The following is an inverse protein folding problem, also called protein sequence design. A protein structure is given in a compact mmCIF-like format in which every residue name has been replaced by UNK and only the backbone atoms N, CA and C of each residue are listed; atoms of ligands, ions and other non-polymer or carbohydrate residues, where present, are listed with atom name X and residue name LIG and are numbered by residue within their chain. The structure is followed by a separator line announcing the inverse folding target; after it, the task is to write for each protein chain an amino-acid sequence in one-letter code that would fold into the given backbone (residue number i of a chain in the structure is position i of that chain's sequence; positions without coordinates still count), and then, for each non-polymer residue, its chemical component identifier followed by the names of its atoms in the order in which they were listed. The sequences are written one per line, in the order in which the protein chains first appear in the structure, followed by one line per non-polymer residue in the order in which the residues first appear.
data_IF_901167029739
#
_entry.id   IF_901167029739
#
_cell.length_a   1.000
_cell.length_b   1.000
_cell.length_c   1.000
_cell.angle_alpha   90.00
_cell.angle_beta   90.00
_cell.angle_gamma   90.00
#
_symmetry.space_group_name_H-M   'P 1'
#
loop_
_entity.id
_entity.type
_entity.pdbx_description
1 polymer ?
#
# COMPACT_ATOMS: atom_id res chain seq x y z
N UNK A 1 20.19 -0.64 5.38
CA UNK A 1 20.34 -1.76 4.20
C UNK A 1 19.50 -1.82 2.85
N UNK A 2 19.84 -2.60 2.15
CA UNK A 2 19.02 -2.40 0.57
C UNK A 2 17.26 -2.82 0.46
N UNK A 3 17.62 -4.01 1.57
CA UNK A 3 16.31 -4.86 1.58
C UNK A 3 14.95 -4.32 2.72
N UNK A 4 15.63 -3.85 3.67
CA UNK A 4 14.71 -3.29 4.07
C UNK A 4 14.04 -1.79 3.69
N UNK A 5 14.66 -1.09 2.59
CA UNK A 5 14.30 0.12 1.86
C UNK A 5 13.22 -0.89 0.27
N UNK A 6 13.79 -1.67 -0.19
CA UNK A 6 12.87 -2.67 -1.18
C UNK A 6 11.67 -2.95 -0.52
N UNK A 7 11.54 -3.41 1.12
CA UNK A 7 10.49 -3.98 1.81
C UNK A 7 9.71 -2.56 1.78
N UNK A 8 10.24 -1.68 2.18
CA UNK A 8 9.36 -0.12 2.33
C UNK A 8 9.08 0.09 1.07
N UNK A 9 9.35 0.12 -0.05
CA UNK A 9 8.52 0.49 -0.93
C UNK A 9 7.68 -0.82 -1.98
N UNK A 10 7.95 -2.00 -1.69
CA UNK A 10 7.11 -2.91 -1.65
C UNK A 10 5.38 -2.84 -0.91
N UNK A 11 5.92 -2.46 0.69
CA UNK A 11 4.85 -1.92 1.32
C UNK A 11 3.98 -0.76 0.62
N UNK A 12 4.96 0.31 0.03
CA UNK A 12 4.07 1.83 -0.42
C UNK A 12 3.38 0.98 -1.64
N UNK A 13 3.90 -0.06 -2.85
CA UNK A 13 3.38 -0.43 -3.83
C UNK A 13 2.15 -1.32 -3.57
N UNK A 14 2.24 -2.32 -2.83
CA UNK A 14 1.08 -2.91 -1.77
C UNK A 14 -0.42 -1.86 -1.43
N UNK A 15 0.04 -1.31 -0.76
CA UNK A 15 -0.99 -0.09 0.03
C UNK A 15 -1.75 0.70 -1.51
N UNK A 16 -1.16 1.41 -2.30
CA UNK A 16 -1.54 1.72 -3.58
C UNK A 16 -2.39 1.26 -4.26
N UNK A 17 -2.26 -0.33 -4.88
CA UNK A 17 -3.03 -1.06 -4.85
C UNK A 17 -3.86 -1.82 -4.53
N UNK A 18 -3.82 -1.76 -3.14
CA UNK A 18 -4.92 -2.79 -2.34
C UNK A 18 -6.65 -2.61 -2.86
N UNK A 19 -6.51 -1.33 -3.22
CA UNK A 19 -8.27 -0.94 -3.33
C UNK A 19 -8.67 -1.86 -4.86
N UNK A 20 -7.68 -2.31 -5.89
CA UNK A 20 -7.97 -3.13 -7.00
C UNK A 20 -7.99 -4.66 -6.92
N UNK A 21 -6.80 -5.05 -6.10
CA UNK A 21 -6.13 -6.26 -5.68
C UNK A 21 -5.83 -6.81 -4.40
N UNK A 22 -6.68 -7.22 -3.97
CA UNK A 22 -6.55 -7.89 -2.07
C UNK A 22 -5.31 -8.29 -1.59
N UNK A 23 -4.90 -7.43 -0.86
CA UNK A 23 -3.85 -7.30 -0.09
C UNK A 23 -3.34 -8.61 0.00
N UNK A 24 -4.35 -9.86 0.81
CA UNK A 24 -3.91 -10.60 1.39
C UNK A 24 -2.72 -11.41 -0.45
N UNK A 25 -3.67 -11.27 -1.26
CA UNK A 25 -3.26 -11.99 -2.11
C UNK A 25 -2.04 -11.78 -2.92
N UNK A 26 -1.83 -10.07 -2.68
CA UNK A 26 -0.36 -9.11 -2.95
C UNK A 26 0.84 -10.16 -2.28
N UNK A 27 0.58 -10.37 -0.95
CA UNK A 27 0.97 -10.68 0.41
C UNK A 27 1.85 -12.42 -0.26
N UNK A 28 0.66 -12.69 -0.39
CA UNK A 28 0.90 -14.26 -0.38
C UNK A 28 2.03 -14.40 -2.18
N UNK A 29 2.11 -13.88 -3.08
CA UNK A 29 2.44 -13.15 -4.39
C UNK A 29 4.38 -13.11 -3.80
N UNK A 30 3.87 -12.19 -2.93
CA UNK A 30 5.55 -11.63 -2.00
C UNK A 30 6.42 -12.94 -1.62
N UNK A 31 5.52 -14.16 -1.20
CA UNK A 31 6.37 -15.05 -0.55
C UNK A 31 6.58 -15.78 -1.62
N UNK A 32 5.44 -16.43 -3.09
CA UNK A 32 5.82 -17.44 -3.99
C UNK A 32 6.56 -17.07 -4.78
N UNK A 33 6.92 -15.82 -5.24
CA UNK A 33 7.68 -15.44 -6.10
C UNK A 33 7.24 -15.13 -7.49
N UNK A 34 8.10 -15.75 -8.38
CA UNK A 34 8.08 -15.64 -9.64
C UNK A 34 6.71 -16.63 -10.48
N UNK A 35 5.98 -15.60 -10.87
CA UNK A 35 4.59 -16.50 -11.21
C UNK A 35 4.64 -17.01 -12.83
N UNK A 36 4.35 -18.08 -13.26
CA UNK A 36 4.64 -18.36 -14.83
C UNK A 36 3.03 -19.14 -14.79
N UNK A 37 2.42 -18.30 -15.81
CA UNK A 37 1.40 -18.61 -16.88
C UNK A 37 1.38 -19.01 -17.91
N UNK A 38 2.51 -19.42 -18.19
CA UNK A 38 3.28 -19.98 -19.37
C UNK A 38 1.88 -21.59 -20.30
N UNK A 39 1.50 -21.99 -18.83
CA UNK A 39 0.99 -23.22 -18.96
C UNK A 39 -0.22 -23.66 -17.83
N UNK A 40 -1.51 -24.10 -17.81
CA UNK A 40 -2.10 -24.85 -17.19
C UNK A 40 -1.29 -25.31 -15.49
N UNK A 41 -0.49 -25.74 -15.99
CA UNK A 41 0.20 -27.25 -15.07
C UNK A 41 0.74 -26.13 -13.86
N UNK A 42 1.58 -25.25 -14.75
CA UNK A 42 2.26 -24.04 -13.91
C UNK A 42 1.60 -22.97 -13.46
N UNK A 43 0.09 -22.79 -13.91
CA UNK A 43 -0.52 -21.85 -13.53
C UNK A 43 -1.14 -22.27 -12.28
N UNK A 44 -1.81 -23.57 -12.22
CA UNK A 44 -2.21 -24.32 -11.29
C UNK A 44 -1.70 -24.71 -10.03
N UNK A 45 0.30 -24.96 -10.57
CA UNK A 45 0.77 -25.08 -9.37
C UNK A 45 1.18 -23.53 -8.55
N UNK A 46 0.75 -21.80 -9.38
CA UNK A 46 1.04 -21.30 -8.52
C UNK A 46 -0.10 -20.73 -7.54
N UNK A 47 -1.32 -21.39 -8.41
CA UNK A 47 -2.78 -20.95 -7.76
C UNK A 47 -2.94 -22.05 -6.62
N UNK A 48 -2.52 -23.27 -6.51
CA UNK A 48 -2.17 -23.68 -5.45
C UNK A 48 -1.64 -23.07 -4.09
N UNK A 49 -0.44 -22.82 -4.43
CA UNK A 49 0.59 -22.05 -3.30
C UNK A 49 -0.21 -20.76 -2.99
N UNK A 50 -1.18 -19.93 -4.09
CA UNK A 50 -1.73 -18.54 -3.22
C UNK A 50 -2.47 -19.40 -2.33
N UNK A 51 -3.39 -20.60 -2.63
CA UNK A 51 -4.98 -20.86 -2.08
C UNK A 51 -4.32 -20.69 0.01
N UNK A 52 -3.29 -21.85 -0.65
CA UNK A 52 -2.44 -22.48 0.83
C UNK A 52 -2.10 -21.42 1.77
N UNK A 53 -1.40 -20.19 1.54
CA UNK A 53 -1.54 -19.09 2.19
C UNK A 53 -2.39 -18.17 2.60
N UNK A 54 -4.14 -17.96 1.37
CA UNK A 54 -4.88 -17.54 1.75
C UNK A 54 -6.09 -18.29 2.77
N UNK A 55 -5.93 -19.63 2.59
CA UNK A 55 -6.86 -20.26 3.95
C UNK A 55 -5.84 -19.86 5.05
N UNK A 56 -4.76 -19.60 5.26
CA UNK A 56 -4.24 -19.58 7.32
C UNK A 56 -4.78 -18.09 7.79
N UNK A 57 -5.28 -16.95 6.87
CA UNK A 57 -5.35 -15.77 7.14
C UNK A 57 -6.94 -15.21 7.17
N UNK A 58 -7.61 -15.57 6.63
CA UNK A 58 -8.99 -15.09 6.45
C UNK A 58 -10.11 -16.33 7.01
N UNK A 59 -11.05 -15.47 7.60
CA UNK A 59 -12.36 -16.62 8.02
C UNK A 59 -13.05 -16.62 6.74
N UNK A 60 -13.19 -15.70 6.06
CA UNK A 60 -13.86 -15.77 4.73
C UNK A 60 -13.42 -16.20 3.63
N UNK A 61 -13.71 -17.84 2.89
CA UNK A 61 -13.64 -18.07 1.81
C UNK A 61 -13.11 -17.59 1.03
N UNK A 62 -11.91 -17.13 0.40
CA UNK A 62 -11.05 -17.06 -0.81
C UNK A 62 -11.41 -17.67 -1.73
N UNK A 63 -11.48 -17.84 -3.15
CA UNK A 63 -11.44 -18.85 -4.10
C UNK A 63 -10.46 -18.57 -5.05
N UNK A 64 -9.10 -19.35 -5.68
CA UNK A 64 -8.33 -18.97 -6.85
C UNK A 64 -8.63 -20.04 -7.44
N UNK A 65 -8.93 -19.37 -9.07
CA UNK A 65 -9.49 -20.23 -10.18
C UNK A 65 -8.82 -20.12 -11.28
N UNK A 66 -8.00 -21.14 -11.90
CA UNK A 66 -7.66 -20.31 -13.47
C UNK A 66 -8.27 -20.55 -14.61
N UNK A 67 -8.29 -19.92 -15.48
CA UNK A 67 -8.59 -19.62 -16.39
C UNK A 67 -7.64 -19.75 -17.61
N UNK A 68 -8.51 -19.80 -18.89
CA UNK A 68 -7.48 -19.28 -19.82
C UNK A 68 -7.89 -17.90 -20.88
N UNK A 69 -7.12 -16.93 -20.74
CA UNK A 69 -7.56 -16.02 -21.96
C UNK A 69 -7.68 -15.94 -23.70
N UNK A 70 -8.78 -15.84 -23.89
CA UNK A 70 -8.89 -16.44 -25.26
C UNK A 70 -8.28 -15.24 -26.15
N UNK A 71 -7.36 -14.20 -25.55
CA UNK A 71 -7.21 -13.33 -26.47
C UNK A 71 -5.88 -13.01 -26.58
N UNK A 72 -5.34 -13.20 -25.31
CA UNK A 72 -4.05 -13.36 -25.29
C UNK A 72 -3.55 -14.43 -25.02
N UNK A 73 -4.40 -15.51 -25.51
CA UNK A 73 -3.67 -17.23 -25.32
C UNK A 73 -2.98 -17.78 -24.24
N UNK A 74 -3.10 -16.73 -23.28
CA UNK A 74 -2.27 -17.14 -21.51
C UNK A 74 -3.54 -17.22 -20.83
N UNK A 75 -2.65 -18.05 -19.61
CA UNK A 75 -3.47 -18.40 -18.08
C UNK A 75 -3.44 -17.20 -17.26
N UNK A 76 -4.45 -17.39 -16.75
CA UNK A 76 -4.67 -15.88 -15.64
C UNK A 76 -5.37 -16.50 -14.23
N UNK A 77 -5.11 -16.26 -13.40
CA UNK A 77 -5.75 -16.13 -11.96
C UNK A 77 -6.83 -15.33 -11.68
N UNK A 78 -7.94 -15.71 -11.40
CA UNK A 78 -8.98 -15.23 -10.86
C UNK A 78 -9.27 -15.02 -9.25
N UNK A 79 -9.01 -14.29 -8.45
CA UNK A 79 -9.13 -14.65 -7.30
C UNK A 79 -10.32 -13.62 -6.46
N UNK A 80 -11.43 -14.75 -6.23
CA UNK A 80 -12.80 -14.45 -5.81
C UNK A 80 -12.68 -14.45 -3.96
N UNK A 81 -13.36 -13.42 -3.61
CA UNK A 81 -13.29 -13.35 -2.18
C UNK A 81 -14.91 -12.81 -2.03
N UNK A 82 -15.40 -13.15 -1.03
CA UNK A 82 -16.80 -12.88 -0.69
C UNK A 82 -16.80 -11.55 0.72
N UNK A 83 -16.51 -10.38 0.41
CA UNK A 83 -16.45 -9.21 1.64
C UNK A 83 -17.82 -9.01 2.46
N UNK A 84 -18.06 -9.12 3.40
CA UNK A 84 -19.55 -8.12 3.68
C UNK A 84 -20.89 -8.97 2.83
N UNK A 85 -20.51 -10.09 1.85
CA UNK A 85 -21.55 -10.25 1.15
C UNK A 85 -21.24 -9.95 -0.41
N UNK A 86 -20.37 -9.11 -0.09
CA UNK A 86 -20.20 -8.80 -2.04
C UNK A 86 -19.06 -9.06 -2.24
N UNK A 87 -18.89 -9.70 -3.49
CA UNK A 87 -18.25 -10.69 -4.32
C UNK A 87 -16.71 -8.97 -4.54
N UNK A 88 -15.81 -9.52 -4.39
CA UNK A 88 -14.50 -9.04 -4.73
C UNK A 88 -13.91 -9.92 -5.30
N UNK A 89 -13.79 -9.46 -6.62
CA UNK A 89 -12.28 -9.97 -7.95
C UNK A 89 -11.55 -9.45 -8.54
N UNK A 90 -10.29 -9.94 -8.34
CA UNK A 90 -9.48 -9.85 -8.89
C UNK A 90 -8.53 -10.52 -9.59
N UNK A 91 -7.90 -10.22 -10.31
CA UNK A 91 -7.52 -11.06 -11.74
C UNK A 91 -5.75 -10.77 -12.20
N UNK A 92 -4.92 -11.67 -11.90
CA UNK A 92 -3.92 -11.76 -12.39
C UNK A 92 -3.24 -12.70 -13.39
N UNK A 93 -2.81 -11.69 -14.54
CA UNK A 93 -2.79 -12.23 -15.89
C UNK A 93 -1.27 -11.32 -16.51
N UNK A 94 -1.02 -11.53 -17.63
CA UNK A 94 0.18 -11.04 -18.51
C UNK A 94 0.16 -9.70 -17.92
N UNK A 95 -0.65 -8.55 -18.17
CA UNK A 95 -0.63 -7.17 -18.00
C UNK A 95 -0.15 -6.78 -16.50
N UNK A 96 -0.91 -7.81 -15.91
CA UNK A 96 -0.34 -7.20 -14.38
C UNK A 96 1.31 -8.00 -14.14
N UNK A 97 1.45 -8.79 -14.09
CA UNK A 97 3.03 -9.58 -14.53
C UNK A 97 4.03 -8.44 -15.14
N UNK A 98 3.52 -8.33 -16.55
CA UNK A 98 4.11 -6.80 -17.12
C UNK A 98 4.34 -5.52 -16.52
N UNK A 99 3.28 -5.13 -15.62
CA UNK A 99 3.70 -4.12 -14.58
C UNK A 99 5.03 -3.66 -13.53
N UNK A 100 4.84 -2.52 -13.63
CA UNK A 100 6.12 -1.94 -12.35
C UNK A 100 5.88 -2.41 -11.23
N UNK A 101 4.78 -2.53 -11.17
CA UNK A 101 4.87 -3.14 -8.98
C UNK A 101 4.75 -4.48 -9.05
N UNK A 102 4.29 -5.12 -9.90
CA UNK A 102 4.86 -6.59 -9.85
C UNK A 102 6.18 -7.08 -9.76
N UNK A 103 7.23 -6.18 -11.16
CA UNK A 103 8.43 -6.37 -10.51
C UNK A 103 9.38 -5.39 -9.22
N UNK A 104 8.46 -5.01 -8.93
CA UNK A 104 8.98 -4.23 -7.32
C UNK A 104 8.36 -5.50 -6.58
N UNK A 105 7.46 -6.35 -6.20
CA UNK A 105 7.07 -7.24 -5.47
C UNK A 105 8.46 -8.53 -5.57
N UNK A 106 8.57 -8.99 -6.98
CA UNK A 106 9.36 -10.07 -7.00
C UNK A 106 10.39 -9.76 -7.04
N UNK A 107 11.15 -8.40 -7.38
CA UNK A 107 12.28 -7.72 -7.00
C UNK A 107 12.65 -8.37 -5.14
N UNK A 108 11.69 -7.46 -4.63
CA UNK A 108 11.80 -7.86 -2.99
C UNK A 108 11.68 -9.42 -2.63
N UNK A 109 10.69 -9.90 -3.70
CA UNK A 109 10.44 -11.59 -2.92
C UNK A 109 12.23 -12.44 -3.12
N UNK A 110 12.69 -12.35 -4.54
CA UNK A 110 13.68 -12.62 -4.51
C UNK A 110 15.09 -12.63 -3.24
N UNK A 111 15.09 -10.61 -2.97
CA UNK A 111 15.88 -10.71 -1.91
C UNK A 111 15.21 -11.28 -0.66
N UNK A 112 14.53 -11.75 -0.21
CA UNK A 112 14.17 -12.14 0.80
C UNK A 112 13.81 -13.29 0.90
N UNK A 113 14.23 -14.34 -0.40
CA UNK A 113 14.24 -15.57 -0.41
C UNK A 113 15.63 -16.40 0.41
N UNK A 114 15.15 -17.56 1.30
CA UNK A 114 15.88 -17.87 2.26
C UNK A 114 16.83 -17.06 3.48
N UNK A 115 16.44 -15.89 3.07
CA UNK A 115 16.62 -14.72 3.94
C UNK A 115 16.31 -15.55 5.66
N UNK A 116 14.78 -15.53 5.56
CA UNK A 116 14.24 -15.92 6.85
C UNK A 116 13.65 -17.15 6.71
N UNK A 117 14.23 -18.00 8.17
CA UNK A 117 13.98 -19.29 8.29
C UNK A 117 13.36 -19.90 9.52
N UNK A 118 13.06 -21.05 9.75
CA UNK A 118 12.38 -21.15 11.25
C UNK A 118 13.40 -21.11 12.28
N UNK A 119 12.78 -20.04 13.24
CA UNK A 119 13.09 -19.93 14.03
C UNK A 119 14.12 -18.59 14.65
N UNK A 120 13.99 -17.96 13.55
CA UNK A 120 14.38 -16.61 13.06
C UNK A 120 14.00 -15.44 14.33
N UNK A 121 15.07 -14.58 14.61
CA UNK A 121 14.48 -13.70 15.58
C UNK A 121 15.26 -12.42 15.02
N UNK A 122 14.16 -10.79 15.65
CA UNK A 122 15.05 -9.71 15.54
C UNK A 122 15.99 -9.20 16.62
N UNK A 123 16.62 -8.76 16.96
CA UNK A 123 16.80 -7.83 17.74
C UNK A 123 17.52 -6.45 17.59
N UNK A 124 17.38 -5.72 18.62
CA UNK A 124 17.22 -4.03 19.07
C UNK A 124 17.97 -3.74 20.50
N UNK A 125 19.47 -3.70 20.07
CA UNK A 125 20.00 -3.55 21.89
C UNK A 125 19.30 -4.78 22.39
N UNK A 126 18.88 -4.35 24.07
CA UNK A 126 18.27 -5.88 24.89
C UNK A 126 17.31 -5.97 24.44
N UNK A 127 16.27 -6.03 23.82
CA UNK A 127 15.26 -6.12 22.71
C UNK A 127 14.83 -7.41 21.85
N UNK A 128 14.81 -8.54 21.98
CA UNK A 128 14.26 -9.84 20.93
C UNK A 128 13.07 -10.18 21.06
N UNK A 129 12.28 -10.30 19.49
CA UNK A 129 11.54 -10.61 19.25
C UNK A 129 11.11 -11.69 18.14
N UNK A 130 10.76 -13.11 18.22
CA UNK A 130 10.57 -14.62 17.18
C UNK A 130 10.01 -13.83 16.07
N UNK A 131 10.28 -14.01 15.00
CA UNK A 131 9.79 -13.43 13.34
C UNK A 131 9.07 -14.46 12.24
N UNK A 132 8.37 -14.50 12.04
CA UNK A 132 8.11 -15.78 10.78
C UNK A 132 8.60 -15.06 9.54
N UNK A 133 8.10 -13.91 9.35
CA UNK A 133 9.21 -13.38 8.34
C UNK A 133 9.38 -11.79 8.30
N UNK A 134 10.01 -11.44 6.81
CA UNK A 134 10.76 -10.24 7.53
C UNK A 134 9.83 -8.81 7.60
N UNK A 135 8.44 -8.82 7.24
CA UNK A 135 7.60 -8.05 7.79
C UNK A 135 7.60 -7.90 8.49
N UNK A 136 7.51 -8.91 9.81
CA UNK A 136 7.07 -8.68 11.18
C UNK A 136 8.78 -7.77 11.70
N UNK A 137 9.93 -8.37 11.25
CA UNK A 137 11.08 -7.50 11.87
C UNK A 137 10.83 -6.34 11.49
N UNK A 138 10.50 -5.62 10.04
CA UNK A 138 9.99 -4.40 10.07
C UNK A 138 9.63 -3.56 10.86
N UNK A 139 8.41 -4.16 10.98
CA UNK A 139 7.60 -3.79 11.75
C UNK A 139 7.57 -3.76 13.30
N UNK A 140 8.31 -4.41 13.64
CA UNK A 140 8.73 -4.29 15.28
C UNK A 140 9.99 -3.87 15.40
N UNK A 141 11.02 -3.15 14.42
CA UNK A 141 12.07 -2.52 14.41
C UNK A 141 11.18 -0.88 14.10
N UNK A 142 10.05 -0.69 13.54
CA UNK A 142 9.95 0.87 13.58
C UNK A 142 9.17 1.01 14.95
N UNK A 143 8.57 0.20 15.46
CA UNK A 143 7.57 0.03 16.53
C UNK A 143 8.69 0.59 17.54
N UNK A 144 9.62 -0.15 17.89
CA UNK A 144 10.78 -0.13 18.75
C UNK A 144 11.36 1.71 18.18
N UNK A 145 11.58 1.55 17.13
CA UNK A 145 12.03 3.67 16.60
C UNK A 145 11.51 4.08 17.18
N UNK A 146 9.66 4.06 17.49
CA UNK A 146 9.03 5.32 17.76
C UNK A 146 8.14 4.94 18.96
N UNK A 147 8.84 3.54 19.52
CA UNK A 147 8.51 3.95 21.26
C UNK A 147 8.59 5.07 22.21
N UNK A 148 9.91 5.59 21.43
CA UNK A 148 10.55 6.69 22.44
C UNK A 148 10.43 8.08 21.44
N UNK A 149 9.65 7.81 20.54
CA UNK A 149 9.59 9.46 20.20
C UNK A 149 7.72 9.57 20.69
N UNK A 150 8.06 10.86 20.61
CA UNK A 150 7.31 12.06 21.28
C UNK A 150 6.75 12.84 19.71
N UNK A 151 5.58 12.17 18.93
CA UNK A 151 5.42 12.78 17.90
C UNK A 151 4.15 13.52 18.02
N UNK A 152 4.21 14.88 17.92
CA UNK A 152 3.23 16.25 17.85
C UNK A 152 3.06 16.48 16.46
N UNK A 153 2.12 16.23 15.93
CA UNK A 153 1.22 17.08 15.05
C UNK A 153 0.95 18.25 14.99
N UNK A 154 1.56 19.40 14.57
CA UNK A 154 0.62 21.09 14.61
C UNK A 154 -0.44 21.30 13.89
N UNK A 155 -1.44 20.91 13.95
CA UNK A 155 -3.14 21.04 13.17
C UNK A 155 -2.62 22.94 13.04
N UNK A 156 -2.83 23.32 13.83
CA UNK A 156 -2.83 25.38 13.47
C UNK A 156 -1.45 25.97 14.04
N UNK A 157 -1.50 26.88 13.69
CA UNK A 157 -0.25 27.74 14.12
C UNK A 157 0.10 28.19 15.31
N UNK A 158 -1.65 28.15 16.13
CA UNK A 158 -1.68 28.79 17.52
C UNK A 158 -1.15 27.36 18.37
N UNK A 159 -0.77 26.12 17.94
CA UNK A 159 -0.16 25.24 18.83
C UNK A 159 1.20 25.87 19.17
N UNK A 160 2.12 26.26 18.40
CA UNK A 160 2.99 26.75 18.14
C UNK A 160 3.55 27.67 19.48
N UNK A 161 4.94 27.93 19.96
CA UNK A 161 5.25 29.01 20.26
C UNK A 161 5.69 29.58 20.17
N UNK A 162 6.29 30.77 19.78
CA UNK A 162 6.33 32.54 19.27
C UNK A 162 8.00 31.75 18.76
N UNK A 163 9.06 31.72 19.41
CA UNK A 163 10.20 30.63 18.99
C UNK A 163 9.93 29.69 17.96
N UNK A 164 9.12 28.78 18.37
CA UNK A 164 9.14 27.80 17.38
C UNK A 164 8.57 28.39 15.88
N UNK A 165 7.42 29.32 16.10
CA UNK A 165 7.10 29.41 14.75
C UNK A 165 8.34 30.59 14.04
N UNK A 166 8.95 31.51 14.68
CA UNK A 166 9.62 32.05 14.02
C UNK A 166 11.07 31.18 13.51
N UNK A 167 11.16 30.30 13.81
CA UNK A 167 12.47 29.45 13.78
C UNK A 167 11.88 28.30 12.41
N UNK A 168 10.98 27.74 12.56
CA UNK A 168 10.01 27.45 11.44
C UNK A 168 9.89 27.43 10.41
N UNK A 169 9.24 28.99 10.51
CA UNK A 169 8.20 29.10 9.20
C UNK A 169 8.65 30.76 9.11
N UNK A 170 8.87 32.01 9.76
CA UNK A 170 9.84 32.78 9.37
C UNK A 170 10.81 33.07 9.39
N UNK A 171 12.04 32.64 9.47
CA UNK A 171 13.73 33.39 9.30
C UNK A 171 13.99 32.72 7.58
N UNK A 172 14.42 33.69 7.43
CA UNK A 172 14.20 33.70 5.84
C UNK A 172 15.57 32.66 5.50
N UNK A 173 15.87 32.24 6.48
CA UNK A 173 17.44 31.33 6.72
C UNK A 173 16.70 29.58 5.66
N UNK A 174 15.93 29.59 6.81
CA UNK A 174 14.89 28.41 6.60
C UNK A 174 13.85 28.02 6.07
N UNK A 175 12.81 28.82 6.26
CA UNK A 175 11.33 29.43 5.80
C UNK A 175 11.41 28.69 4.39
N UNK A 176 10.12 27.81 4.10
CA UNK A 176 9.98 27.36 3.00
C UNK A 176 8.49 28.63 2.30
N UNK A 177 9.13 29.03 1.09
CA UNK A 177 7.97 29.78 0.70
C UNK A 177 7.49 28.89 -0.67
N UNK A 178 5.93 29.32 -0.72
CA UNK A 178 5.13 28.93 -2.34
C UNK A 178 4.54 30.34 -3.08
N UNK A 179 5.54 30.27 -4.29
CA UNK A 179 5.07 31.38 -4.81
C UNK A 179 4.17 30.74 -5.76
N UNK A 180 2.78 31.78 -5.22
CA UNK A 180 1.39 31.30 -6.14
C UNK A 180 1.47 32.05 -7.30
N UNK A 181 0.85 31.21 -9.09
CA UNK A 181 0.47 31.92 -10.02
C UNK A 181 -1.10 32.41 -9.96
N UNK A 182 -1.29 32.38 -11.16
CA UNK A 182 -2.67 33.32 -11.31
C UNK A 182 -3.49 31.61 -11.73
N UNK A 183 -3.20 30.91 -12.05
CA UNK A 183 -3.30 29.65 -11.96
C UNK A 183 -4.02 29.25 -11.34
N UNK A 184 -3.08 29.09 -10.35
CA UNK A 184 -3.36 28.59 -8.62
C UNK A 184 -4.97 29.74 -8.19
N UNK A 185 -4.98 30.86 -8.81
CA UNK A 185 -5.63 31.71 -8.24
C UNK A 185 -7.80 31.28 -8.52
N UNK A 186 -7.30 31.03 -9.99
CA UNK A 186 -8.47 30.31 -10.95
C UNK A 186 -8.93 28.93 -10.32
N UNK A 187 -8.21 28.28 -9.92
CA UNK A 187 -8.20 26.93 -9.50
C UNK A 187 -9.37 27.10 -7.84
N UNK A 188 -8.46 27.86 -7.07
CA UNK A 188 -8.81 28.15 -6.08
C UNK A 188 -10.18 28.69 -5.69
N UNK A 189 -10.75 29.97 -6.61
CA UNK A 189 -11.85 30.18 -7.07
C UNK A 189 -12.69 29.25 -7.80
N UNK A 190 -12.85 28.26 -8.18
CA UNK A 190 -13.51 27.28 -8.85
C UNK A 190 -13.94 26.40 -7.83
N UNK A 191 -12.70 25.76 -7.44
CA UNK A 191 -13.13 24.95 -5.77
C UNK A 191 -13.99 25.65 -4.67
N UNK A 192 -13.61 26.69 -4.57
CA UNK A 192 -14.57 28.04 -3.87
C UNK A 192 -16.25 27.58 -4.23
N UNK A 193 -16.23 28.29 -5.37
CA UNK A 193 -17.75 28.26 -6.02
C UNK A 193 -18.23 26.92 -6.21
N UNK A 194 -17.21 25.90 -6.39
CA UNK A 194 -17.86 24.56 -6.58
C UNK A 194 -18.62 23.74 -4.89
N UNK A 195 -17.41 24.03 -4.22
CA UNK A 195 -17.71 23.84 -2.36
C UNK A 195 -18.57 24.97 -1.78
N UNK A 196 -18.86 26.37 -2.05
CA UNK A 196 -19.84 27.39 -1.65
C UNK A 196 -20.58 27.73 -2.24
N UNK A 197 -20.90 27.22 -3.36
CA UNK A 197 -22.18 27.31 -4.28
C UNK A 197 -23.28 27.43 -3.97
N UNK A 198 -24.24 27.63 -4.64
CA UNK A 198 -26.23 26.92 -4.18
C UNK A 198 -26.59 25.64 -5.04
N UNK A 199 -25.63 25.10 -5.76
CA UNK A 199 -25.59 23.92 -6.56
C UNK A 199 -24.96 22.77 -5.86
N UNK A 200 -26.31 22.01 -5.59
CA UNK A 200 -25.87 20.37 -4.44
C UNK A 200 -25.13 19.71 -5.30
N UNK A 201 -25.15 19.28 -6.50
CA UNK A 201 -25.10 18.21 -7.31
C UNK A 201 -23.76 18.39 -7.84
N UNK A 202 -22.86 19.56 -8.01
CA UNK A 202 -21.28 19.18 -8.81
C UNK A 202 -20.51 19.50 -6.96
N UNK A 203 -21.39 19.79 -5.65
CA UNK A 203 -20.61 20.05 -4.63
C UNK A 203 -20.61 18.13 -3.72
N UNK A 204 -21.38 17.10 -4.67
CA UNK A 204 -21.54 16.21 -4.09
C UNK A 204 -20.63 15.50 -4.74
N UNK A 205 -20.94 15.48 -6.55
CA UNK A 205 -19.82 14.51 -6.80
C UNK A 205 -18.24 15.11 -6.80
N UNK A 206 -18.04 16.33 -6.20
CA UNK A 206 -16.42 16.94 -6.07
C UNK A 206 -16.60 16.29 -4.84
N UNK A 207 -17.34 15.71 -3.65
CA UNK A 207 -17.19 14.98 -2.12
C UNK A 207 -16.76 13.74 -2.81
N UNK A 208 -17.70 13.08 -3.28
CA UNK A 208 -17.47 11.51 -3.67
C UNK A 208 -16.04 11.30 -4.18
N UNK A 209 -15.15 12.04 -5.45
CA UNK A 209 -14.90 11.48 -6.25
C UNK A 209 -13.42 11.71 -5.65
N UNK A 210 -13.42 12.69 -4.65
CA UNK A 210 -11.95 12.94 -3.86
C UNK A 210 -12.42 12.65 -2.31
N UNK A 211 -13.64 11.78 -2.01
CA UNK A 211 -13.51 10.83 -0.54
C UNK A 211 -12.43 10.17 -0.16
N UNK A 212 -11.75 8.93 -1.35
CA UNK A 212 -11.20 7.89 -0.75
C UNK A 212 -9.42 8.72 -0.76
N UNK A 213 -9.54 9.45 -1.43
CA UNK A 213 -8.09 10.55 -1.38
C UNK A 213 -8.11 10.99 -0.18
N UNK A 214 -8.70 11.47 1.06
CA UNK A 214 -8.74 11.71 2.28
C UNK A 214 -8.27 10.98 2.90
N UNK A 215 -7.14 10.35 2.94
CA UNK A 215 -6.49 9.48 3.77
C UNK A 215 -5.67 10.28 5.32
N UNK A 216 -5.89 11.03 5.59
CA UNK A 216 -5.61 12.13 6.86
C UNK A 216 -6.68 12.84 7.70
N UNK A 217 -7.84 12.29 7.37
CA UNK A 217 -8.95 12.94 8.33
C UNK A 217 -8.84 12.16 9.82
N UNK A 218 -8.75 13.00 10.56
CA UNK A 218 -8.36 12.50 11.78
C UNK A 218 -8.35 11.63 12.91
N UNK A 219 -7.22 11.10 13.02
CA UNK A 219 -6.53 10.47 13.97
C UNK A 219 -5.99 11.27 15.42
#
# INVERSE_FOLDING_TARGET
SEIARQMVLTEAVIRRIAPHYDEAVLRAILHVGAIDLSSEAKAEKIAQAIRERLINKSTEKSEVIVSLDEETKSYKLAVNKFVHGNLECCVIDALFLSSGDYQQILKTSQMLDGLVGEGAQIQRGERSESISNFKEALDWLLSEAKHNLNIQRYKGLGEMNPEQLWETTMDPNVRRLLKVQIEDAISADEIFSTLMGDQVEPRRAFIENNALGASNLDI
#
